data_IF_766531890517
#
_entry.id   IF_766531890517
#
_cell.length_a   1.000
_cell.length_b   1.000
_cell.length_c   1.000
_cell.angle_alpha   90.00
_cell.angle_beta   90.00
_cell.angle_gamma   90.00
#
_symmetry.space_group_name_H-M   'P 1'
#
loop_
_entity.id
_entity.type
_entity.pdbx_description
1 polymer ?
#
# COMPACT_ATOMS: atom_id res chain seq x y z
N UNK A 1 15.45 -8.06 5.92
CA UNK A 1 14.52 -7.47 6.21
C UNK A 1 14.62 -6.29 5.52
N UNK A 2 14.00 -6.40 4.04
CA UNK A 2 14.01 -5.48 2.83
C UNK A 2 13.14 -4.04 2.88
N UNK A 3 12.38 -4.16 3.99
CA UNK A 3 11.38 -2.61 4.08
C UNK A 3 10.06 -3.10 3.49
N UNK A 4 10.01 -3.95 3.29
CA UNK A 4 8.81 -4.53 2.02
C UNK A 4 7.61 -5.79 2.89
N UNK A 5 6.41 -4.76 2.68
CA UNK A 5 5.20 -5.08 3.30
C UNK A 5 4.12 -5.87 2.18
N UNK A 6 3.93 -7.04 2.36
CA UNK A 6 2.72 -7.61 1.27
C UNK A 6 1.59 -7.27 1.93
N UNK A 7 0.66 -6.80 1.17
CA UNK A 7 -0.84 -6.25 1.26
C UNK A 7 -1.56 -7.19 0.58
N UNK A 8 -2.87 -7.35 1.02
CA UNK A 8 -3.92 -8.38 0.58
C UNK A 8 -5.35 -7.51 0.62
N UNK A 9 -5.95 -6.96 -0.55
CA UNK A 9 -6.72 -6.24 -0.35
C UNK A 9 -8.11 -6.98 -0.28
N UNK A 10 -8.73 -6.59 0.38
CA UNK A 10 -9.91 -7.67 0.89
C UNK A 10 -11.56 -7.42 -0.39
N UNK A 11 -10.93 -6.56 -1.44
CA UNK A 11 -11.72 -7.06 -2.56
C UNK A 11 -11.11 -6.71 -3.91
N UNK A 12 -11.26 -6.91 -5.28
CA UNK A 12 -10.77 -6.33 -6.37
C UNK A 12 -10.86 -4.86 -6.39
N UNK A 13 -9.45 -4.56 -6.59
CA UNK A 13 -9.15 -3.04 -7.03
C UNK A 13 -8.70 -2.93 -8.36
N UNK A 14 -8.88 -1.87 -8.76
CA UNK A 14 -8.55 -1.07 -10.03
C UNK A 14 -7.45 -0.47 -10.01
N UNK A 15 -6.38 -0.19 -11.20
CA UNK A 15 -5.62 1.00 -11.39
C UNK A 15 -4.40 1.11 -10.02
N UNK A 16 -4.04 -0.27 -9.66
CA UNK A 16 -2.56 -0.21 -8.86
C UNK A 16 -1.67 -0.73 -9.68
N UNK A 17 -0.80 0.08 -9.36
CA UNK A 17 0.71 0.34 -10.47
C UNK A 17 1.65 1.10 -9.63
N UNK A 18 2.75 0.25 -10.21
CA UNK A 18 4.23 0.21 -9.50
C UNK A 18 4.53 2.24 -9.52
N UNK A 19 5.26 2.30 -8.54
CA UNK A 19 5.46 4.36 -8.27
C UNK A 19 4.49 5.11 -7.80
N UNK A 20 3.42 4.46 -7.51
CA UNK A 20 2.47 5.28 -7.31
C UNK A 20 2.90 4.82 -5.49
N UNK A 21 2.34 5.55 -4.64
CA UNK A 21 2.28 5.73 -3.27
C UNK A 21 0.91 4.70 -2.45
N UNK A 22 1.29 3.76 -1.75
CA UNK A 22 0.15 3.45 -1.08
C UNK A 22 0.21 4.31 0.76
N UNK A 23 -0.67 4.87 0.92
CA UNK A 23 -0.94 4.80 2.51
C UNK A 23 -1.94 4.31 3.18
N UNK A 24 -1.79 4.54 4.62
CA UNK A 24 -2.62 3.34 5.56
C UNK A 24 -3.14 4.13 6.56
N UNK A 25 -4.33 4.19 6.95
CA UNK A 25 -5.11 4.94 7.37
C UNK A 25 -6.05 4.14 9.01
N UNK A 26 -6.00 4.48 10.31
CA UNK A 26 -6.30 4.23 11.11
C UNK A 26 -7.59 5.15 11.75
N UNK A 27 -8.96 5.28 11.17
CA UNK A 27 -9.98 6.03 11.31
C UNK A 27 -9.31 7.12 10.37
N UNK A 28 -8.94 8.28 10.77
CA UNK A 28 -8.39 9.67 10.36
C UNK A 28 -7.14 10.13 10.41
N UNK A 29 -6.60 9.00 11.16
CA UNK A 29 -5.11 9.27 11.47
C UNK A 29 -4.26 8.49 10.34
N UNK A 30 -3.16 9.43 10.08
CA UNK A 30 -2.39 8.54 9.06
C UNK A 30 -1.13 7.85 9.71
N UNK A 31 -1.28 6.77 8.97
CA UNK A 31 -0.03 5.48 10.10
C UNK A 31 1.15 5.23 9.64
N UNK A 32 1.11 5.40 7.68
CA UNK A 32 2.20 5.52 7.11
C UNK A 32 2.02 4.60 6.32
N UNK A 33 2.66 4.83 5.06
CA UNK A 33 2.59 4.68 3.61
C UNK A 33 4.09 4.08 3.01
N UNK A 34 4.05 3.98 1.77
CA UNK A 34 5.21 3.26 0.81
C UNK A 34 5.36 3.74 -0.04
N UNK A 35 5.97 3.43 -1.47
CA UNK A 35 5.78 2.84 -2.59
C UNK A 35 5.04 1.41 -3.20
N UNK A 36 4.42 1.52 -4.38
CA UNK A 36 4.08 0.38 -4.70
C UNK A 36 4.96 -0.37 -5.38
N UNK A 37 5.12 -1.44 -5.23
CA UNK A 37 6.70 -1.86 -6.05
C UNK A 37 6.11 -2.79 -6.51
N UNK A 38 6.76 -3.21 -7.95
CA UNK A 38 6.60 -4.53 -8.54
C UNK A 38 7.02 -5.67 -8.06
N UNK A 39 7.28 -6.52 -7.39
CA UNK A 39 7.18 -7.78 -6.36
C UNK A 39 6.40 -7.78 -5.47
#
# INVERSE_FOLDING_TARGET
PDGRIKIEFFENVKGVAPGQSAVFYDGNDVIGGGFIDKE
#
